data_IF_883795077462
#
_entry.id   IF_883795077462
#
_cell.length_a   1.000
_cell.length_b   1.000
_cell.length_c   1.000
_cell.angle_alpha   90.00
_cell.angle_beta   90.00
_cell.angle_gamma   90.00
#
_symmetry.space_group_name_H-M   'P 1'
#
loop_
_entity.id
_entity.type
_entity.pdbx_description
1 polymer ?
#
# COMPACT_ATOMS: atom_id res chain seq x y z
N UNK A 1 -31.87 -24.15 -24.74
CA UNK A 1 -32.37 -23.20 -23.69
C UNK A 1 -31.20 -22.73 -23.54
N UNK A 2 -30.85 -21.48 -24.32
CA UNK A 2 -29.46 -20.87 -24.25
C UNK A 2 -29.48 -19.88 -22.70
N UNK A 3 -28.97 -20.17 -22.01
CA UNK A 3 -28.57 -19.25 -20.87
C UNK A 3 -27.67 -18.04 -21.35
N UNK A 4 -28.14 -17.07 -21.34
CA UNK A 4 -27.18 -15.91 -21.93
C UNK A 4 -26.40 -15.23 -20.85
N UNK A 5 -25.45 -15.32 -20.18
CA UNK A 5 -24.48 -14.59 -19.72
C UNK A 5 -24.51 -12.99 -19.81
N UNK A 6 -25.27 -12.53 -18.82
CA UNK A 6 -25.87 -10.92 -18.98
C UNK A 6 -23.63 -10.17 -18.29
N UNK A 7 -23.16 -9.84 -19.57
CA UNK A 7 -22.11 -9.17 -19.31
C UNK A 7 -22.73 -7.90 -18.52
N UNK A 8 -22.00 -7.69 -17.42
CA UNK A 8 -22.11 -6.69 -16.41
C UNK A 8 -21.72 -5.67 -16.96
N UNK A 9 -22.01 -4.72 -17.92
CA UNK A 9 -21.47 -3.79 -17.93
C UNK A 9 -21.90 -2.30 -17.71
N UNK A 10 -20.83 -1.76 -17.06
CA UNK A 10 -21.10 -0.64 -16.10
C UNK A 10 -20.64 0.94 -17.13
N UNK A 11 -21.26 1.96 -16.94
CA UNK A 11 -21.50 3.13 -17.28
C UNK A 11 -20.65 4.42 -16.84
N UNK A 12 -19.88 4.84 -17.25
CA UNK A 12 -18.97 6.26 -16.19
C UNK A 12 -18.77 7.52 -17.13
N UNK A 13 -19.26 8.42 -16.49
CA UNK A 13 -19.15 9.70 -17.10
C UNK A 13 -19.75 10.79 -17.46
N UNK A 14 -19.71 11.88 -17.06
CA UNK A 14 -21.26 13.13 -16.90
C UNK A 14 -20.62 13.38 -18.79
N UNK A 15 -21.76 13.08 -19.25
CA UNK A 15 -22.27 14.37 -20.34
C UNK A 15 -21.56 13.97 -21.97
N UNK A 16 -22.08 12.92 -22.56
CA UNK A 16 -21.66 12.52 -24.20
C UNK A 16 -20.63 11.69 -24.52
N UNK A 17 -19.88 10.66 -24.23
CA UNK A 17 -18.77 10.26 -23.94
C UNK A 17 -19.32 8.73 -23.26
N UNK A 18 -19.87 7.64 -22.79
CA UNK A 18 -19.62 6.92 -21.97
C UNK A 18 -18.59 5.76 -22.80
N UNK A 19 -17.67 5.61 -21.82
CA UNK A 19 -16.98 5.05 -22.27
C UNK A 19 -17.58 3.68 -21.44
N UNK A 20 -17.63 2.48 -22.74
CA UNK A 20 -18.26 1.29 -22.09
C UNK A 20 -16.96 0.13 -21.53
N UNK A 21 -16.77 0.35 -20.55
CA UNK A 21 -15.48 -0.43 -19.83
C UNK A 21 -16.02 -1.76 -19.27
N UNK A 22 -15.60 -2.86 -19.72
CA UNK A 22 -15.81 -4.26 -19.20
C UNK A 22 -15.37 -4.72 -17.74
N UNK A 23 -16.30 -4.43 -16.71
CA UNK A 23 -15.83 -4.83 -15.20
C UNK A 23 -15.47 -6.72 -15.51
N UNK A 24 -14.92 -7.61 -15.18
CA UNK A 24 -14.67 -8.94 -15.38
C UNK A 24 -14.92 -9.32 -13.72
N UNK A 25 -15.81 -10.38 -14.38
CA UNK A 25 -16.59 -11.06 -13.33
C UNK A 25 -15.44 -12.12 -12.53
N UNK A 26 -15.10 -11.62 -11.30
CA UNK A 26 -13.93 -12.35 -10.37
C UNK A 26 -13.33 -11.27 -9.59
N UNK A 27 -12.39 -11.66 -8.39
CA UNK A 27 -12.06 -11.01 -7.38
C UNK A 27 -11.01 -10.97 -7.11
N UNK A 28 -10.24 -9.86 -6.20
CA UNK A 28 -9.27 -9.66 -5.79
C UNK A 28 -8.29 -10.42 -4.58
N UNK A 29 -7.36 -11.04 -4.46
CA UNK A 29 -7.21 -11.83 -3.50
C UNK A 29 -6.70 -10.96 -2.34
N UNK A 30 -6.86 -11.09 -1.27
CA UNK A 30 -6.02 -9.79 -0.09
C UNK A 30 -5.78 -10.56 1.06
N UNK A 31 -4.62 -10.45 2.15
CA UNK A 31 -4.34 -11.32 2.85
C UNK A 31 -4.66 -10.24 4.60
N UNK A 32 -4.63 -11.22 5.54
CA UNK A 32 -4.68 -10.54 7.00
C UNK A 32 -3.10 -9.81 6.70
N UNK A 33 -3.19 -8.45 7.15
CA UNK A 33 -1.40 -8.17 7.56
C UNK A 33 -1.48 -7.01 8.63
N UNK A 34 -0.34 -7.04 9.14
CA UNK A 34 -0.15 -6.25 10.39
C UNK A 34 0.27 -5.13 10.16
N UNK A 35 0.22 -4.10 11.00
CA UNK A 35 0.08 -2.66 10.50
C UNK A 35 0.73 -1.79 11.54
N UNK A 36 1.65 -0.67 11.73
CA UNK A 36 1.67 0.96 12.45
C UNK A 36 1.40 1.96 11.50
N UNK A 37 0.63 2.62 11.90
CA UNK A 37 1.06 4.08 11.43
C UNK A 37 1.11 4.92 12.15
N UNK A 38 2.29 5.89 11.49
CA UNK A 38 3.02 6.98 12.09
C UNK A 38 2.75 8.21 11.89
N UNK A 39 3.32 9.07 12.61
CA UNK A 39 3.01 10.62 11.84
C UNK A 39 4.12 11.19 12.46
N UNK A 40 5.50 11.39 10.86
CA UNK A 40 7.01 11.87 10.81
C UNK A 40 6.03 13.72 10.54
N UNK A 41 7.11 14.11 11.29
CA UNK A 41 7.17 15.88 11.17
C UNK A 41 8.85 16.45 10.88
N UNK A 42 8.64 17.54 10.40
CA UNK A 42 10.02 18.09 10.36
C UNK A 42 9.90 19.74 9.77
N UNK A 43 11.05 20.29 10.29
CA UNK A 43 11.50 21.91 10.06
C UNK A 43 11.18 22.31 8.57
N UNK A 44 11.47 21.41 7.74
CA UNK A 44 11.16 21.79 6.51
C UNK A 44 10.84 20.77 5.31
N UNK A 45 9.96 21.24 4.40
CA UNK A 45 9.02 20.21 3.37
C UNK A 45 10.29 19.57 2.58
N UNK A 46 11.52 19.69 2.39
CA UNK A 46 12.21 19.01 1.58
C UNK A 46 12.74 17.35 2.69
N UNK A 47 13.79 18.15 3.95
CA UNK A 47 13.75 17.07 4.69
C UNK A 47 12.33 15.86 5.22
N UNK A 48 11.34 16.62 4.95
CA UNK A 48 10.11 15.78 5.60
C UNK A 48 9.91 14.79 4.60
N UNK A 49 9.81 15.24 3.49
CA UNK A 49 9.65 14.42 1.67
C UNK A 49 10.74 12.99 1.91
N UNK A 50 12.13 13.67 2.27
CA UNK A 50 13.07 12.65 1.83
C UNK A 50 13.00 11.70 2.61
N UNK A 51 12.62 12.14 4.38
CA UNK A 51 12.55 10.81 5.10
C UNK A 51 11.47 10.40 5.66
N UNK A 52 10.18 10.49 4.79
CA UNK A 52 8.97 10.20 4.27
C UNK A 52 9.05 8.78 2.83
N UNK A 53 9.69 9.32 1.92
CA UNK A 53 10.39 8.95 0.86
C UNK A 53 11.04 7.56 1.12
N UNK A 54 12.58 7.79 1.96
CA UNK A 54 12.81 6.80 1.94
C UNK A 54 12.45 5.72 3.08
N UNK A 55 11.84 5.90 4.36
CA UNK A 55 11.47 5.51 5.46
C UNK A 55 10.32 4.41 4.19
N UNK A 56 9.39 4.71 3.59
CA UNK A 56 8.43 3.53 3.12
C UNK A 56 9.02 3.13 1.71
N UNK A 57 10.26 3.41 1.41
CA UNK A 57 10.76 2.60 0.51
C UNK A 57 10.93 1.27 0.30
N UNK A 58 10.97 0.46 -0.54
CA UNK A 58 10.76 -1.52 -0.21
C UNK A 58 11.96 -1.44 0.78
N UNK A 59 11.90 -3.34 0.78
CA UNK A 59 11.77 -3.99 0.33
C UNK A 59 9.91 -4.46 0.59
N UNK A 60 9.24 -4.90 -0.29
CA UNK A 60 7.67 -5.22 -0.11
C UNK A 60 7.51 -6.84 0.91
N UNK A 61 6.45 -6.72 1.17
CA UNK A 61 5.94 -8.11 1.61
C UNK A 61 6.15 -9.11 1.18
N UNK A 62 5.73 -9.00 0.24
CA UNK A 62 6.35 -10.35 -1.16
C UNK A 62 7.46 -11.18 -0.98
N UNK A 63 8.88 -10.13 -1.71
CA UNK A 63 9.78 -10.00 -1.48
C UNK A 63 10.82 -10.16 -0.08
N UNK A 64 10.80 -8.61 0.74
CA UNK A 64 10.89 -8.52 1.71
C UNK A 64 10.52 -8.86 3.22
N UNK A 65 10.73 -7.97 4.16
CA UNK A 65 9.64 -8.14 5.47
C UNK A 65 8.79 -7.49 5.37
N UNK A 66 8.61 -5.96 4.99
CA UNK A 66 7.72 -5.01 5.32
C UNK A 66 7.89 -4.44 4.21
N UNK A 67 6.58 -3.65 4.00
CA UNK A 67 6.37 -2.91 2.74
C UNK A 67 5.89 -1.36 3.36
N UNK A 68 5.80 -0.50 2.59
CA UNK A 68 5.52 0.85 3.32
C UNK A 68 4.87 2.16 2.12
N UNK A 69 4.53 2.99 2.54
CA UNK A 69 3.93 3.67 1.87
C UNK A 69 3.18 5.02 2.42
N UNK A 70 3.51 6.27 1.75
CA UNK A 70 2.39 7.73 2.12
C UNK A 70 1.21 7.78 2.32
N UNK A 71 0.50 7.61 3.13
CA UNK A 71 -1.18 7.99 3.02
C UNK A 71 -1.45 9.26 2.77
N UNK A 72 -0.93 10.24 3.60
CA UNK A 72 -1.24 11.23 3.35
C UNK A 72 -0.10 12.84 3.64
N UNK A 73 0.15 13.60 3.21
CA UNK A 73 0.73 14.73 4.09
C UNK A 73 -0.24 15.53 4.69
N UNK A 74 0.78 16.31 5.44
CA UNK A 74 -0.26 16.75 7.05
C UNK A 74 0.64 18.24 6.70
N UNK A 75 -0.77 19.50 7.35
CA UNK A 75 -0.75 20.93 7.19
C UNK A 75 -0.17 20.61 9.30
N UNK A 76 0.64 21.94 9.56
CA UNK A 76 0.97 22.31 10.21
C UNK A 76 0.07 22.11 11.90
N UNK A 77 -1.52 21.88 11.12
CA UNK A 77 -2.41 22.30 12.40
C UNK A 77 -3.12 20.59 12.51
N UNK A 78 -2.83 19.68 11.55
CA UNK A 78 -3.05 18.37 11.98
C UNK A 78 -2.07 17.51 12.63
N UNK A 79 -0.74 17.98 13.18
CA UNK A 79 0.16 17.40 13.28
C UNK A 79 0.47 17.73 14.91
N UNK A 80 1.25 16.96 15.91
CA UNK A 80 1.06 16.93 17.58
C UNK A 80 1.87 18.35 17.58
N UNK A 81 3.27 18.71 17.03
CA UNK A 81 3.98 19.66 17.15
C UNK A 81 3.84 20.46 16.37
N UNK A 82 2.76 21.04 15.93
CA UNK A 82 2.43 22.22 14.79
C UNK A 82 3.42 22.13 13.29
N UNK A 83 4.30 21.16 12.89
CA UNK A 83 5.13 20.96 12.17
C UNK A 83 4.66 20.45 10.81
N UNK A 84 5.02 21.05 9.89
CA UNK A 84 4.62 19.64 8.32
C UNK A 84 4.81 18.26 9.10
N UNK A 85 3.76 17.37 8.43
CA UNK A 85 4.21 16.52 8.41
C UNK A 85 3.48 14.84 7.29
N UNK A 86 3.60 13.86 7.80
CA UNK A 86 3.23 13.51 6.44
C UNK A 86 2.86 11.56 7.53
N UNK A 87 1.82 11.19 7.68
CA UNK A 87 1.26 9.64 7.79
C UNK A 87 1.78 8.77 6.80
N UNK A 88 2.87 8.14 7.62
CA UNK A 88 3.33 6.55 6.84
C UNK A 88 2.88 5.47 7.34
N UNK A 89 2.15 4.46 6.30
CA UNK A 89 2.03 3.17 6.77
C UNK A 89 2.77 2.35 7.22
N UNK A 90 3.20 1.23 7.61
CA UNK A 90 4.17 0.10 7.39
C UNK A 90 4.18 -1.10 7.50
N UNK A 91 3.97 -2.18 6.74
CA UNK A 91 3.18 -3.15 6.55
C UNK A 91 3.50 -4.64 6.74
N UNK A 92 3.47 -5.89 7.53
CA UNK A 92 4.25 -7.31 7.74
C UNK A 92 3.26 -8.02 7.42
N UNK A 93 3.51 -9.06 6.78
CA UNK A 93 2.53 -10.43 6.40
C UNK A 93 2.51 -11.36 7.68
N UNK A 94 1.33 -11.38 8.22
CA UNK A 94 1.10 -12.95 8.80
C UNK A 94 1.22 -14.38 8.19
N UNK A 95 2.21 -15.13 8.93
CA UNK A 95 2.00 -16.41 8.30
C UNK A 95 1.36 -16.86 9.86
N UNK A 96 0.44 -17.55 9.13
CA UNK A 96 -0.28 -18.44 10.05
C UNK A 96 0.21 -19.40 10.97
N UNK A 97 1.39 -20.44 10.15
CA UNK A 97 2.03 -21.00 10.90
C UNK A 97 2.93 -21.01 12.03
N UNK A 98 2.97 -19.88 11.99
CA UNK A 98 4.25 -19.21 12.24
C UNK A 98 3.45 -18.62 14.27
N UNK A 99 4.02 -18.81 15.44
CA UNK A 99 3.79 -17.95 16.34
C UNK A 99 4.00 -16.16 15.77
N UNK A 100 2.68 -15.92 16.29
CA UNK A 100 2.13 -14.41 16.23
C UNK A 100 3.67 -13.65 16.66
N UNK A 101 4.20 -14.31 17.83
CA UNK A 101 5.93 -13.46 18.69
C UNK A 101 6.77 -13.27 17.37
N UNK A 102 7.06 -14.16 16.57
CA UNK A 102 7.94 -14.04 15.66
C UNK A 102 7.35 -12.95 14.38
N UNK A 103 6.23 -12.48 14.20
CA UNK A 103 5.65 -12.09 13.34
C UNK A 103 6.13 -10.47 13.78
N UNK A 104 5.84 -10.04 15.02
CA UNK A 104 5.89 -8.99 15.64
C UNK A 104 7.10 -8.55 15.77
N UNK A 105 8.09 -9.28 16.18
CA UNK A 105 9.62 -9.15 16.75
C UNK A 105 10.28 -8.83 15.26
N UNK A 106 9.81 -9.47 14.07
CA UNK A 106 9.97 -9.29 13.26
C UNK A 106 9.46 -7.68 12.68
N UNK A 107 8.51 -7.56 12.72
CA UNK A 107 8.09 -6.36 12.57
C UNK A 107 8.62 -4.66 12.93
N UNK A 108 8.59 -5.31 14.17
CA UNK A 108 9.50 -4.39 15.20
C UNK A 108 10.75 -3.58 14.88
N UNK A 109 11.68 -4.69 14.42
CA UNK A 109 12.96 -4.60 13.85
C UNK A 109 12.99 -3.92 13.04
N UNK A 110 12.38 -4.47 11.67
CA UNK A 110 11.80 -3.88 10.19
C UNK A 110 11.25 -2.09 10.80
N UNK A 111 10.19 -1.68 11.46
CA UNK A 111 10.12 -0.57 11.45
C UNK A 111 11.41 -0.06 12.32
N UNK A 112 12.08 -0.27 13.08
CA UNK A 112 13.05 0.72 14.33
C UNK A 112 14.25 0.66 12.98
N UNK A 113 14.57 0.01 12.45
CA UNK A 113 15.54 -0.02 11.13
C UNK A 113 15.02 1.22 10.77
N UNK A 114 13.90 1.28 9.97
CA UNK A 114 13.39 2.52 9.22
C UNK A 114 13.49 3.93 9.76
N UNK A 115 12.97 3.61 10.92
CA UNK A 115 12.75 4.85 12.06
C UNK A 115 14.42 5.48 12.05
N UNK A 116 15.09 4.20 12.36
CA UNK A 116 16.55 5.25 12.58
C UNK A 116 17.05 5.33 11.66
N UNK A 117 17.28 4.90 10.49
CA UNK A 117 18.22 5.03 9.57
C UNK A 117 17.22 6.11 8.21
N UNK A 118 16.18 6.50 8.34
CA UNK A 118 15.51 6.83 7.45
C UNK A 118 14.81 8.03 8.15
N UNK A 119 14.65 8.12 9.52
CA UNK A 119 14.02 9.18 9.73
C UNK A 119 15.22 9.83 10.74
N UNK A 120 14.84 9.38 11.66
CA UNK A 120 16.29 10.10 12.68
C UNK A 120 17.59 10.19 12.35
N UNK A 121 17.83 10.21 11.48
CA UNK A 121 19.39 10.40 10.62
C UNK A 121 18.67 11.77 10.30
N UNK A 122 17.88 12.09 9.36
CA UNK A 122 17.16 13.64 8.80
C UNK A 122 17.02 14.50 9.98
N UNK A 123 17.79 15.57 10.08
CA UNK A 123 17.77 16.98 10.92
C UNK A 123 16.42 17.40 11.52
N UNK A 124 16.22 17.26 12.39
CA UNK A 124 14.92 18.12 12.87
C UNK A 124 13.74 17.45 12.17
N UNK A 125 13.77 15.81 12.24
CA UNK A 125 12.51 15.19 12.33
C UNK A 125 11.69 14.58 13.98
N UNK A 126 11.11 14.37 13.51
CA UNK A 126 10.42 13.76 14.65
C UNK A 126 9.41 12.72 14.52
N UNK A 127 8.54 11.36 15.31
CA UNK A 127 7.77 10.46 15.36
C UNK A 127 7.07 10.18 16.38
N UNK A 128 5.34 10.41 15.85
CA UNK A 128 4.41 10.29 16.85
C UNK A 128 3.31 9.25 16.68
N UNK A 129 2.84 8.29 17.39
CA UNK A 129 1.81 7.13 17.05
C UNK A 129 0.47 8.26 16.07
N UNK A 130 -0.18 7.13 15.37
CA UNK A 130 -1.46 7.82 15.13
C UNK A 130 -2.11 6.61 14.90
N UNK A 131 -2.21 5.36 15.46
CA UNK A 131 -3.30 4.62 16.29
C UNK A 131 -2.89 4.65 17.57
N UNK A 132 -3.71 5.75 18.55
CA UNK A 132 -3.70 6.01 20.24
C UNK A 132 -4.36 4.94 20.81
N UNK A 133 -5.63 4.30 20.23
CA UNK A 133 -6.42 3.73 20.26
C UNK A 133 -6.08 2.19 19.84
N UNK A 134 -5.25 2.12 19.39
CA UNK A 134 -4.76 0.53 19.69
C UNK A 134 -4.65 -0.35 20.77
N UNK A 135 -4.75 -1.09 21.58
CA UNK A 135 -5.10 -2.14 22.34
C UNK A 135 -3.37 -2.13 22.45
N UNK A 136 -2.89 -2.91 21.38
CA UNK A 136 -1.78 -3.08 21.06
C UNK A 136 -0.37 -2.01 21.05
N UNK A 137 0.55 -2.24 21.36
CA UNK A 137 1.45 -1.36 21.23
C UNK A 137 3.04 -1.19 21.37
N UNK A 138 4.20 -1.23 20.33
CA UNK A 138 5.64 -1.30 20.27
C UNK A 138 6.25 -0.31 21.10
N UNK A 139 7.10 -0.18 22.49
CA UNK A 139 7.82 0.20 23.30
C UNK A 139 8.99 0.48 22.18
N UNK A 140 8.96 1.77 22.23
CA UNK A 140 10.51 2.06 20.97
C UNK A 140 11.64 2.53 21.61
N UNK A 141 11.94 2.38 23.06
CA UNK A 141 12.60 2.58 24.04
C UNK A 141 13.89 2.01 23.69
N UNK A 142 14.03 0.58 23.76
CA UNK A 142 15.16 -0.48 23.13
C UNK A 142 15.64 -0.40 22.03
N UNK A 143 14.51 -0.08 21.17
CA UNK A 143 15.16 -0.04 19.40
C UNK A 143 15.44 0.99 19.12
N UNK A 144 14.37 2.21 19.78
CA UNK A 144 14.91 3.09 18.72
C UNK A 144 15.56 4.34 20.33
N UNK A 145 14.79 4.61 21.16
CA UNK A 145 15.48 4.93 22.30
C UNK A 145 16.94 5.19 22.27
N UNK A 146 17.52 3.86 22.98
CA UNK A 146 18.74 3.53 22.74
C UNK A 146 19.71 4.07 21.86
N UNK A 147 19.34 4.84 21.04
CA UNK A 147 20.35 5.86 19.89
C UNK A 147 21.04 6.83 20.78
N UNK A 148 20.43 6.98 21.97
CA UNK A 148 21.37 8.18 22.76
C UNK A 148 22.56 7.68 23.90
N UNK A 149 22.67 6.24 23.38
CA UNK A 149 23.48 5.56 24.68
C UNK A 149 23.68 5.78 25.73
N UNK A 150 21.98 5.76 26.54
CA UNK A 150 21.92 5.75 27.84
C UNK A 150 21.69 7.62 28.49
N UNK A 151 21.96 8.40 27.36
CA UNK A 151 21.55 9.66 27.38
C UNK A 151 20.47 10.35 26.92
N UNK A 152 19.74 9.25 26.34
CA UNK A 152 18.21 9.43 26.07
C UNK A 152 17.76 9.51 27.49
N UNK A 153 16.29 10.01 27.49
CA UNK A 153 14.84 10.67 28.59
C UNK A 153 13.74 10.53 28.08
N UNK A 154 12.66 10.39 29.35
CA UNK A 154 11.35 10.79 28.78
C UNK A 154 10.67 12.10 29.41
N UNK A 155 9.90 12.39 28.47
CA UNK A 155 9.28 13.86 29.04
C UNK A 155 7.99 13.35 28.65
N UNK A 156 6.74 14.47 29.47
CA UNK A 156 5.63 14.51 28.35
C UNK A 156 5.67 16.20 27.20
N UNK A 157 5.84 16.24 26.08
CA UNK A 157 5.52 16.63 24.80
C UNK A 157 4.61 16.64 24.22
N UNK A 158 3.62 17.87 24.43
CA UNK A 158 2.20 17.95 22.98
C UNK A 158 1.49 16.71 23.43
N UNK A 159 1.13 17.11 24.76
CA UNK A 159 0.09 16.45 25.73
C UNK A 159 0.46 14.02 25.22
N UNK A 160 1.56 14.21 24.89
CA UNK A 160 2.22 12.50 24.69
C UNK A 160 3.68 12.11 25.46
N UNK A 161 3.29 10.83 25.70
CA UNK A 161 4.73 10.33 26.08
C UNK A 161 5.93 10.34 25.18
N UNK A 162 7.16 10.94 24.98
CA UNK A 162 7.78 11.08 24.52
C UNK A 162 9.37 10.36 24.93
N UNK A 163 9.84 9.72 24.19
CA UNK A 163 11.51 9.34 24.11
C UNK A 163 12.23 10.67 23.62
N UNK A 164 13.07 11.49 24.05
CA UNK A 164 14.41 12.40 23.47
C UNK A 164 15.52 11.67 23.42
N UNK A 165 15.85 11.76 22.20
CA UNK A 165 17.56 11.04 21.84
C UNK A 165 18.10 12.42 21.50
N UNK A 166 19.11 12.59 22.11
CA UNK A 166 20.53 13.12 21.96
C UNK A 166 20.87 12.93 20.64
N UNK A 167 21.07 13.97 19.50
CA UNK A 167 21.91 14.11 18.57
C UNK A 167 22.49 14.62 18.39
N UNK A 168 23.66 14.40 17.08
CA UNK A 168 24.50 15.60 16.78
C UNK A 168 23.84 17.17 16.63
N UNK A 169 23.11 17.10 15.99
CA UNK A 169 22.08 18.57 15.11
C UNK A 169 20.70 18.86 16.69
N UNK A 170 20.42 17.92 16.70
CA UNK A 170 19.38 18.52 17.49
C UNK A 170 18.74 16.65 17.96
N UNK A 171 17.84 17.02 19.56
CA UNK A 171 16.85 16.09 19.50
C UNK A 171 16.33 16.04 18.71
N UNK A 172 16.57 13.91 18.88
CA UNK A 172 15.31 13.68 18.09
C UNK A 172 14.46 13.07 18.91
N UNK A 173 12.71 13.12 18.70
CA UNK A 173 11.79 13.37 19.35
C UNK A 173 10.98 11.70 18.60
N UNK A 174 10.45 10.71 19.83
CA UNK A 174 9.83 9.82 19.35
C UNK A 174 8.60 9.27 20.31
N UNK A 175 7.64 9.22 20.07
CA UNK A 175 6.61 8.87 21.06
C UNK A 175 6.82 7.69 21.38
N UNK A 176 6.68 6.91 22.77
CA UNK A 176 7.67 6.01 23.47
C UNK A 176 6.29 4.44 22.82
N UNK A 177 5.48 4.66 22.83
CA UNK A 177 4.61 3.52 22.36
C UNK A 177 3.83 3.85 21.04
N UNK A 178 4.28 3.31 19.70
CA UNK A 178 3.24 2.99 18.80
C UNK A 178 2.75 2.03 19.02
N UNK A 179 1.38 2.16 18.25
CA UNK A 179 0.17 1.42 17.96
C UNK A 179 0.76 0.41 16.46
N UNK A 180 -0.49 -0.54 17.00
CA UNK A 180 -0.51 -1.56 15.90
C UNK A 180 -1.85 -2.58 15.96
N UNK A 181 -1.94 -2.70 14.73
CA UNK A 181 -3.40 -3.67 14.56
C UNK A 181 -3.24 -4.76 13.44
N UNK A 182 -4.03 -4.98 13.12
CA UNK A 182 -4.29 -6.08 11.67
C UNK A 182 -5.23 -5.08 10.96
N UNK A 183 -4.94 -5.55 9.47
CA UNK A 183 -5.52 -4.62 8.21
C UNK A 183 -5.69 -5.72 7.41
N UNK A 184 -5.93 -5.01 6.06
CA UNK A 184 -6.30 -5.97 4.83
C UNK A 184 -5.24 -5.37 3.90
N UNK A 185 -4.07 -6.64 3.79
CA UNK A 185 -2.96 -6.41 2.47
C UNK A 185 -3.07 -7.04 0.99
N UNK A 186 -2.28 -6.67 0.36
CA UNK A 186 -2.37 -7.13 -1.50
C UNK A 186 -3.58 -7.13 -1.63
N UNK A 187 -4.66 -6.42 -1.74
CA UNK A 187 -5.98 -6.21 -2.58
C UNK A 187 -4.88 -5.09 -3.98
N UNK A 188 -6.05 -6.09 -4.90
CA UNK A 188 -5.63 -5.53 -6.09
C UNK A 188 -6.10 -5.04 -7.42
N UNK A 189 -6.35 -4.22 -8.25
CA UNK A 189 -7.22 -4.61 -9.52
C UNK A 189 -6.29 -4.30 -10.92
N UNK A 190 -6.62 -4.76 -11.72
CA UNK A 190 -5.91 -4.54 -13.23
C UNK A 190 -6.54 -3.83 -14.07
N UNK A 191 -6.18 -2.78 -15.06
CA UNK A 191 -6.11 -1.95 -16.00
C UNK A 191 -5.62 -2.60 -17.08
N UNK A 192 -6.70 -2.80 -18.09
CA UNK A 192 -6.34 -3.35 -19.56
C UNK A 192 -6.19 -2.14 -20.61
N UNK A 193 -5.46 -2.11 -21.32
CA UNK A 193 -5.04 -0.62 -22.39
C UNK A 193 -4.74 -1.07 -23.38
N UNK A 194 -5.53 0.02 -24.42
CA UNK A 194 -5.04 -0.55 -25.92
C UNK A 194 -3.35 0.64 -26.25
N UNK A 195 -3.05 1.50 -25.13
CA UNK A 195 -2.52 2.27 -25.51
C UNK A 195 -1.37 2.74 -24.67
N UNK A 196 0.20 3.03 -24.15
CA UNK A 196 0.74 3.46 -23.06
C UNK A 196 0.62 4.94 -22.73
N UNK A 197 0.13 5.66 -23.48
CA UNK A 197 -0.88 6.70 -22.95
C UNK A 197 -1.85 6.49 -21.63
N UNK A 198 -2.60 5.96 -22.26
CA UNK A 198 -4.21 5.46 -21.95
C UNK A 198 -3.47 4.75 -20.71
N UNK A 199 -2.39 3.87 -20.14
CA UNK A 199 -1.94 3.16 -18.80
C UNK A 199 -1.43 4.14 -18.05
N UNK A 200 -0.66 4.95 -18.44
CA UNK A 200 -0.34 6.20 -17.36
C UNK A 200 -1.12 6.78 -17.15
N UNK A 201 -2.22 7.78 -17.47
CA UNK A 201 -3.35 8.29 -17.49
C UNK A 201 -4.09 8.09 -16.62
N UNK A 202 -4.57 6.06 -16.60
CA UNK A 202 -5.33 5.46 -16.34
C UNK A 202 -4.60 5.46 -14.63
N UNK A 203 -3.41 5.26 -14.83
CA UNK A 203 -2.76 4.83 -13.00
C UNK A 203 -2.63 5.99 -12.78
N UNK A 204 -2.56 7.41 -13.17
CA UNK A 204 -2.21 8.73 -12.52
C UNK A 204 -3.51 9.00 -12.05
N UNK A 205 -4.78 8.76 -12.77
CA UNK A 205 -6.06 9.09 -12.08
C UNK A 205 -6.37 8.08 -11.08
N UNK A 206 -6.49 7.04 -11.16
CA UNK A 206 -6.49 6.11 -10.09
C UNK A 206 -5.88 6.12 -8.60
N UNK A 207 -4.66 6.56 -9.12
CA UNK A 207 -4.00 7.16 -7.67
C UNK A 207 -4.28 8.15 -7.07
N UNK A 208 -5.22 8.91 -8.22
CA UNK A 208 -4.86 10.51 -7.23
C UNK A 208 -6.55 10.10 -6.64
N UNK A 209 -7.22 9.25 -7.03
CA UNK A 209 -8.59 8.86 -6.45
C UNK A 209 -8.59 7.75 -5.29
N UNK A 210 -7.48 7.39 -5.02
CA UNK A 210 -7.20 6.55 -4.31
C UNK A 210 -6.64 6.85 -2.90
N UNK A 211 -6.04 8.15 -3.16
CA UNK A 211 -5.05 8.54 -2.10
C UNK A 211 -5.94 9.76 -1.45
N UNK A 212 -7.29 10.08 -1.79
CA UNK A 212 -8.39 10.86 -1.04
C UNK A 212 -8.95 9.65 -0.12
N UNK A 213 -8.84 8.72 -0.16
CA UNK A 213 -9.60 6.94 0.82
C UNK A 213 -8.76 7.38 1.83
N UNK A 214 -8.77 8.06 3.38
CA UNK A 214 -8.38 7.85 4.40
C UNK A 214 -8.15 6.58 5.03
N UNK A 215 -6.31 5.87 5.04
CA UNK A 215 -6.03 4.78 5.61
C UNK A 215 -5.83 3.60 4.96
N UNK A 216 -5.56 3.92 3.58
CA UNK A 216 -5.10 3.30 2.41
C UNK A 216 -3.68 3.54 1.99
N UNK A 217 -3.22 2.93 1.35
CA UNK A 217 -1.76 3.21 0.86
C UNK A 217 -1.56 2.71 -0.46
N UNK A 218 -0.94 2.84 -1.29
CA UNK A 218 -0.35 2.08 -2.47
C UNK A 218 1.05 2.07 -2.72
N UNK A 219 1.46 0.85 -1.96
CA UNK A 219 3.32 0.44 -1.59
C UNK A 219 3.91 0.46 -3.24
N UNK A 220 3.47 0.45 -4.19
CA UNK A 220 4.28 0.72 -5.60
C UNK A 220 3.65 1.54 -6.52
N UNK A 221 2.71 2.46 -6.02
CA UNK A 221 2.07 3.16 -6.93
C UNK A 221 1.51 2.12 -8.39
N UNK A 222 1.86 2.54 -9.35
CA UNK A 222 1.73 2.03 -10.93
C UNK A 222 2.55 0.65 -10.78
N UNK A 223 1.82 -0.55 -10.48
CA UNK A 223 2.78 -1.77 -10.26
C UNK A 223 2.71 -2.24 -12.03
N UNK A 224 3.79 -3.01 -12.44
CA UNK A 224 3.90 -3.36 -13.75
C UNK A 224 4.23 -5.06 -13.82
N UNK A 225 4.36 -5.75 -12.52
CA UNK A 225 4.66 -7.08 -12.19
C UNK A 225 3.79 -8.23 -12.45
N UNK A 226 2.47 -7.77 -12.01
CA UNK A 226 1.41 -8.85 -11.76
C UNK A 226 1.91 -10.58 -11.17
N UNK A 227 2.56 -10.40 -10.27
CA UNK A 227 2.90 -11.66 -9.85
C UNK A 227 2.02 -12.92 -9.70
N UNK A 228 2.71 -13.57 -9.05
CA UNK A 228 2.28 -15.16 -9.73
C UNK A 228 3.21 -16.24 -8.70
N UNK A 229 2.63 -16.84 -7.93
CA UNK A 229 3.46 -17.65 -6.55
C UNK A 229 4.17 -19.33 -7.78
N UNK A 230 3.64 -19.65 -8.46
CA UNK A 230 3.81 -20.63 -9.34
C UNK A 230 4.76 -20.17 -10.43
N UNK A 231 5.92 -20.68 -9.84
CA UNK A 231 7.36 -20.18 -10.39
C UNK A 231 8.31 -21.36 -10.89
N UNK A 232 9.05 -21.01 -11.86
CA UNK A 232 10.37 -21.87 -12.43
C UNK A 232 11.90 -21.73 -11.79
N UNK A 233 11.58 -20.87 -10.87
CA UNK A 233 12.67 -20.08 -10.02
C UNK A 233 12.29 -20.24 -8.68
N UNK A 234 11.97 -20.58 -7.91
CA UNK A 234 11.17 -21.13 -6.50
C UNK A 234 12.19 -19.83 -5.72
N UNK A 235 13.42 -20.00 -6.12
CA UNK A 235 15.04 -19.36 -5.39
C UNK A 235 14.93 -17.92 -5.38
N UNK A 236 13.82 -17.12 -6.10
CA UNK A 236 14.00 -15.54 -6.49
C UNK A 236 12.30 -15.05 -6.23
N UNK A 237 11.75 -16.13 -5.78
CA UNK A 237 10.42 -16.06 -4.89
C UNK A 237 9.65 -15.64 -6.14
N UNK A 238 8.32 -15.20 -6.22
CA UNK A 238 6.94 -15.08 -7.08
C UNK A 238 7.82 -14.40 -8.44
N UNK A 239 7.39 -14.68 -9.50
CA UNK A 239 7.03 -14.76 -10.87
C UNK A 239 6.52 -13.61 -11.59
N UNK A 240 6.46 -13.25 -13.17
CA UNK A 240 5.69 -12.36 -13.53
C UNK A 240 4.29 -13.33 -14.19
N UNK A 241 3.37 -12.93 -13.76
CA UNK A 241 2.14 -13.70 -14.44
C UNK A 241 1.85 -13.54 -16.37
N UNK A 242 2.81 -14.86 -16.47
CA UNK A 242 3.54 -14.54 -18.30
C UNK A 242 1.98 -14.50 -18.89
N UNK A 243 1.26 -15.65 -18.65
CA UNK A 243 0.22 -15.28 -19.61
C UNK A 243 -0.73 -14.08 -19.89
N UNK A 244 -0.60 -13.58 -19.04
CA UNK A 244 -1.03 -11.71 -19.07
C UNK A 244 0.43 -10.99 -19.62
N UNK A 245 0.75 -11.36 -20.18
CA UNK A 245 2.58 -10.21 -20.70
C UNK A 245 1.85 -10.32 -22.11
N UNK A 246 1.06 -9.06 -22.88
CA UNK A 246 1.16 -8.48 -24.06
C UNK A 246 2.63 -8.87 -24.92
N UNK A 247 3.48 -8.91 -24.54
CA UNK A 247 4.74 -9.33 -25.38
C UNK A 247 4.88 -10.99 -25.68
N UNK A 248 4.07 -11.76 -25.05
CA UNK A 248 4.19 -12.66 -25.02
C UNK A 248 2.87 -13.81 -25.87
N UNK A 249 2.17 -12.98 -25.76
CA UNK A 249 0.38 -12.99 -26.85
C UNK A 249 0.84 -13.92 -27.98
N UNK A 250 1.31 -13.81 -28.95
CA UNK A 250 2.14 -14.61 -29.83
C UNK A 250 2.94 -15.83 -29.64
N UNK A 251 3.91 -15.96 -28.63
CA UNK A 251 4.14 -17.26 -28.27
C UNK A 251 3.67 -17.88 -27.51
N UNK A 252 2.18 -17.80 -26.60
CA UNK A 252 1.74 -18.50 -26.14
C UNK A 252 0.87 -19.26 -26.71
N UNK A 253 -0.01 -18.17 -27.85
CA UNK A 253 -1.20 -18.85 -28.34
C UNK A 253 -2.32 -18.53 -27.41
N UNK A 254 -2.99 -19.86 -27.72
CA UNK A 254 -4.16 -20.19 -26.80
C UNK A 254 -4.28 -20.33 -25.11
N UNK A 255 -2.75 -20.28 -24.74
CA UNK A 255 -2.27 -20.24 -23.68
C UNK A 255 -2.32 -18.78 -22.72
N UNK A 256 -2.40 -18.07 -24.01
CA UNK A 256 -2.45 -16.10 -23.60
C UNK A 256 -3.64 -15.47 -22.88
N UNK A 257 -4.13 -15.12 -22.23
CA UNK A 257 -4.93 -14.28 -21.72
C UNK A 257 -5.02 -12.95 -21.73
N UNK A 258 -4.13 -12.32 -22.78
CA UNK A 258 -4.11 -10.89 -22.92
C UNK A 258 -5.31 -11.03 -23.72
N UNK A 259 -6.14 -10.09 -23.64
CA UNK A 259 -7.51 -10.06 -24.64
C UNK A 259 -7.14 -9.56 -25.84
N UNK A 260 -7.64 -9.14 -26.92
CA UNK A 260 -7.26 -8.33 -28.51
C UNK A 260 -7.54 -7.19 -28.05
N UNK A 261 -6.95 -5.99 -29.08
CA UNK A 261 -6.20 -5.18 -28.65
C UNK A 261 -5.25 -4.46 -27.60
N UNK A 262 -5.57 -5.18 -26.27
CA UNK A 262 -4.43 -5.09 -24.89
C UNK A 262 -3.00 -5.50 -25.30
N UNK A 263 -2.53 -4.29 -24.77
CA UNK A 263 -1.16 -4.10 -25.15
C UNK A 263 -0.38 -4.02 -24.03
N UNK A 264 -1.50 -2.60 -23.06
CA UNK A 264 -0.85 -2.91 -21.38
C UNK A 264 -1.37 -3.18 -20.81
N UNK A 265 -0.98 -4.44 -19.35
CA UNK A 265 -2.07 -4.16 -17.91
C UNK A 265 -1.22 -3.55 -16.74
N UNK A 266 -1.44 -2.61 -16.75
CA UNK A 266 -0.60 -2.35 -15.31
C UNK A 266 -1.93 -2.95 -14.11
N UNK A 267 -1.01 -2.74 -12.74
CA UNK A 267 -1.67 -3.33 -11.63
C UNK A 267 -1.72 -1.99 -10.44
N UNK A 268 -2.68 -2.22 -9.75
CA UNK A 268 -2.79 -1.03 -8.22
C UNK A 268 -2.68 -1.81 -7.23
N UNK A 269 -2.14 -2.20 -6.28
CA UNK A 269 -2.04 -2.87 -4.84
C UNK A 269 -2.13 -1.60 -4.16
N UNK A 270 -3.38 -2.51 -2.99
CA UNK A 270 -3.89 -1.63 -2.05
C UNK A 270 -3.44 -1.94 -0.68
N UNK A 271 -3.13 -1.61 0.30
CA UNK A 271 -2.96 -2.05 1.53
C UNK A 271 -3.73 -1.35 2.33
N UNK A 272 -4.95 -1.27 3.03
CA UNK A 272 -5.42 -0.62 4.00
C UNK A 272 -6.17 -1.24 5.50
N UNK A 273 -6.28 0.01 6.29
CA UNK A 273 -6.64 -0.32 7.83
C UNK A 273 -7.81 -0.89 7.95
N UNK A 274 -8.79 -1.56 7.16
CA UNK A 274 -9.66 -2.20 7.23
C UNK A 274 -10.48 -2.72 5.64
N UNK A 275 -10.90 -3.65 5.78
CA UNK A 275 -11.78 -3.98 4.91
C UNK A 275 -12.70 -3.23 3.56
N UNK A 276 -13.20 -2.50 4.65
CA UNK A 276 -14.08 -1.01 4.21
C UNK A 276 -13.08 -0.02 3.31
N UNK A 277 -11.90 0.12 3.82
CA UNK A 277 -11.43 1.29 3.34
C UNK A 277 -10.96 0.72 1.82
N UNK A 278 -10.46 -0.66 1.77
CA UNK A 278 -9.75 -1.47 0.61
C UNK A 278 -11.19 -1.42 -0.38
N UNK A 279 -11.93 -1.66 -0.48
CA UNK A 279 -13.10 -1.32 -0.71
C UNK A 279 -13.59 -0.51 -1.66
N UNK A 280 -13.57 0.55 -0.61
CA UNK A 280 -14.28 2.12 -0.88
C UNK A 280 -12.53 2.81 -2.15
N UNK A 281 -11.35 2.69 -1.50
CA UNK A 281 -10.56 3.03 -2.51
C UNK A 281 -10.12 1.62 -3.94
N UNK A 282 -10.54 0.71 -3.75
CA UNK A 282 -10.74 -0.21 -5.19
C UNK A 282 -11.81 0.50 -5.90
N UNK A 283 -12.81 0.71 -5.65
CA UNK A 283 -13.73 1.65 -6.34
C UNK A 283 -13.53 2.60 -6.80
N UNK A 284 -13.00 3.34 -6.15
CA UNK A 284 -12.83 4.75 -6.65
C UNK A 284 -11.63 5.11 -7.84
N UNK A 285 -10.38 3.76 -7.15
CA UNK A 285 -9.50 3.94 -8.55
C UNK A 285 -9.86 3.45 -9.51
N UNK A 286 -10.76 2.08 -9.45
CA UNK A 286 -11.45 1.33 -11.14
C UNK A 286 -12.22 2.42 -11.50
N UNK A 287 -13.17 3.09 -10.62
CA UNK A 287 -14.33 3.94 -11.42
C UNK A 287 -12.93 5.37 -12.25
N UNK A 288 -11.93 5.94 -11.81
CA UNK A 288 -11.30 6.67 -11.92
C UNK A 288 -10.71 5.88 -13.54
N UNK A 289 -9.76 4.57 -13.09
CA UNK A 289 -9.35 4.33 -14.28
C UNK A 289 -10.37 4.13 -15.68
N UNK A 290 -11.23 3.53 -15.27
CA UNK A 290 -12.57 3.18 -16.31
C UNK A 290 -12.80 4.00 -16.92
N UNK A 291 -12.53 5.40 -16.34
CA UNK A 291 -12.97 6.86 -17.26
C UNK A 291 -12.18 7.21 -18.54
N UNK A 292 -11.09 6.68 -18.10
CA UNK A 292 -10.09 6.93 -19.02
C UNK A 292 -10.31 6.51 -21.03
N UNK A 293 -9.97 7.37 -21.79
CA UNK A 293 -10.27 6.65 -23.13
C UNK A 293 -8.89 5.66 -23.83
N UNK A 294 -9.29 4.04 -24.19
CA UNK A 294 -8.27 3.26 -24.38
C UNK A 294 -8.03 2.19 -23.19
N UNK A 295 -8.81 2.44 -22.11
CA UNK A 295 -9.10 1.31 -20.82
C UNK A 295 -10.01 0.09 -21.62
N UNK A 296 -10.04 -0.60 -21.84
CA UNK A 296 -11.13 -0.92 -22.24
C UNK A 296 -11.58 -2.39 -21.08
N UNK A 297 -10.72 -2.97 -20.37
CA UNK A 297 -11.53 -3.88 -19.10
C UNK A 297 -10.54 -3.82 -17.53
N UNK A 298 -11.04 -3.86 -16.70
CA UNK A 298 -10.71 -4.04 -15.43
C UNK A 298 -10.72 -5.51 -15.22
N UNK A 299 -9.83 -5.97 -14.38
CA UNK A 299 -9.54 -7.32 -13.59
C UNK A 299 -9.25 -7.13 -12.54
N UNK A 300 -8.54 -8.87 -11.63
CA UNK A 300 -7.78 -8.43 -10.09
C UNK A 300 -6.98 -9.52 -10.43
N UNK A 301 -5.80 -9.77 -10.03
CA UNK A 301 -5.04 -10.55 -9.28
C UNK A 301 -5.61 -11.64 -8.33
N UNK A 302 -5.60 -12.88 -8.45
CA UNK A 302 -6.09 -13.97 -7.50
C UNK A 302 -5.38 -15.44 -7.41
N UNK A 303 -5.35 -16.19 -6.80
CA UNK A 303 -4.08 -17.41 -6.29
C UNK A 303 -5.08 -18.33 -6.66
N UNK A 304 -6.70 -18.19 -7.18
CA UNK A 304 -7.52 -19.13 -7.34
C UNK A 304 -8.33 -19.42 -5.87
N UNK A 305 -8.42 -18.52 -4.53
CA UNK A 305 -9.02 -18.19 -3.67
C UNK A 305 -8.39 -19.33 -2.48
N UNK A 306 -6.64 -19.38 -2.91
CA UNK A 306 -6.79 -20.22 -2.33
C UNK A 306 -5.16 -19.85 -1.07
N UNK A 307 -5.01 -18.98 -1.02
CA UNK A 307 -3.90 -17.97 -0.12
C UNK A 307 -4.54 -17.09 0.48
N UNK A 308 -5.31 -15.88 0.16
CA UNK A 308 -5.73 -14.68 0.80
C UNK A 308 -7.07 -14.87 1.81
N UNK A 309 -7.33 -14.37 2.81
CA UNK A 309 -8.29 -15.03 3.61
C UNK A 309 -9.33 -13.78 3.31
N UNK A 310 -9.09 -12.62 2.35
CA UNK A 310 -9.99 -11.84 2.14
C UNK A 310 -10.54 -12.43 0.30
N UNK A 311 -11.88 -12.31 -0.16
CA UNK A 311 -12.20 -12.13 -1.54
C UNK A 311 -13.14 -11.18 -2.15
N UNK A 312 -12.64 -10.09 -2.57
CA UNK A 312 -13.12 -8.84 -2.92
C UNK A 312 -13.46 -9.03 -4.44
N UNK A 313 -14.80 -9.04 -4.41
CA UNK A 313 -15.09 -9.41 -5.77
C UNK A 313 -15.83 -8.04 -6.44
N UNK A 314 -14.89 -7.89 -8.10
CA UNK A 314 -15.67 -6.33 -8.31
C UNK A 314 -16.28 -5.91 -9.20
N UNK A 315 -17.37 -6.82 -8.95
CA UNK A 315 -18.78 -6.36 -9.65
C UNK A 315 -19.50 -6.45 -8.13
N UNK A 316 -19.46 -6.60 -6.77
CA UNK A 316 -19.75 -6.34 -5.75
C UNK A 316 -19.41 -4.24 -5.42
N UNK A 317 -18.40 -4.23 -5.56
CA UNK A 317 -17.85 -2.99 -5.38
C UNK A 317 -18.87 -2.21 -6.04
N UNK A 318 -19.88 -1.93 -6.95
CA UNK A 318 -21.07 -1.09 -7.40
C UNK A 318 -22.56 -1.84 -7.38
N UNK A 319 -22.11 -2.36 -6.61
CA UNK A 319 -23.72 -3.15 -5.87
C UNK A 319 -24.66 -2.28 -5.17
#
# INVERSE_FOLDING_TARGET
MSSEKRSGEKRWGDSDRMVKIEIEDTYAEAFEGLYCRIIVTADDASTLQKAAEDATATPSIVIGRVEGGIEKWLSERETPDKRRGAILQFWGGIDPRKPFSDTLKKFEIELSYRIRQDILVKPFTAVFDDLPKAEDKLDMMERVGHCGDGYEWMEKRHGREVIVVPIMVSDFVIERYLGYARGVSGANFWYMCETKEAAMRAGEEALEAIHRIDGVITPFDVCSAGSKTETRYPSIGPTTNHVYCPSLKKRLGEESRVPEGVNYIPEIVIDGISLQAVKEAMKAGIEAAGSVEGVVKISAGNYGGKLGEYKIYLRELFS
#
